data_IF_957244624841
#
_entry.id   IF_957244624841
#
_cell.length_a   1.000
_cell.length_b   1.000
_cell.length_c   1.000
_cell.angle_alpha   90.00
_cell.angle_beta   90.00
_cell.angle_gamma   90.00
#
_symmetry.space_group_name_H-M   'P 1'
#
loop_
_entity.id
_entity.type
_entity.pdbx_description
1 polymer ?
#
# COMPACT_ATOMS: atom_id res chain seq x y z
N UNK A 1 7.28 -1.13 9.13
CA UNK A 1 8.34 -0.76 8.04
C UNK A 1 9.24 -0.52 7.58
N UNK A 2 10.57 -0.90 8.39
CA UNK A 2 12.16 -0.94 8.03
C UNK A 2 11.87 -2.08 7.54
N UNK A 3 11.80 -3.35 7.98
CA UNK A 3 11.94 -4.95 7.10
C UNK A 3 11.45 -4.15 5.70
N UNK A 4 10.20 -4.16 5.46
CA UNK A 4 9.60 -4.29 4.26
C UNK A 4 9.74 -2.71 2.91
N UNK A 5 9.75 -1.64 3.89
CA UNK A 5 9.74 -0.39 3.32
C UNK A 5 10.94 -0.36 2.23
N UNK A 6 12.14 0.03 3.03
CA UNK A 6 13.13 0.09 2.47
C UNK A 6 13.57 -0.50 1.39
N UNK A 7 13.62 -1.97 1.11
CA UNK A 7 13.66 -2.58 0.16
C UNK A 7 12.51 -2.18 -1.10
N UNK A 8 11.71 -2.16 -0.34
CA UNK A 8 10.57 -1.62 -1.75
C UNK A 8 10.48 -0.46 -2.82
N UNK A 9 11.24 0.67 -1.47
CA UNK A 9 12.18 2.13 -1.81
C UNK A 9 13.41 1.69 -2.74
N UNK A 10 14.23 0.50 -2.51
CA UNK A 10 15.25 0.23 -3.09
C UNK A 10 15.10 -0.03 -4.55
N UNK A 11 14.17 -0.53 -4.78
CA UNK A 11 13.37 -1.73 -5.70
C UNK A 11 13.01 -0.97 -6.81
N UNK A 12 12.16 0.24 -6.20
CA UNK A 12 11.24 1.21 -7.20
C UNK A 12 12.57 2.20 -7.63
N UNK A 13 13.57 2.92 -7.02
CA UNK A 13 14.68 3.42 -7.49
C UNK A 13 15.60 2.83 -8.45
N UNK A 14 15.84 1.59 -8.70
CA UNK A 14 16.66 0.71 -8.80
C UNK A 14 15.71 0.30 -10.46
N UNK A 15 14.44 0.45 -11.09
CA UNK A 15 13.88 -0.10 -11.90
C UNK A 15 13.51 1.10 -12.51
N UNK A 16 14.19 0.44 -14.48
CA UNK A 16 14.15 1.35 -15.01
C UNK A 16 12.64 1.50 -16.10
N UNK A 17 11.69 1.02 -15.54
CA UNK A 17 10.40 0.95 -16.24
C UNK A 17 9.34 1.89 -15.21
N UNK A 18 8.19 2.02 -15.84
CA UNK A 18 7.01 2.10 -15.21
C UNK A 18 6.89 1.20 -13.90
N UNK A 19 7.15 2.17 -12.40
CA UNK A 19 6.36 1.51 -11.06
C UNK A 19 5.45 1.93 -10.50
N UNK A 20 4.79 1.30 -9.81
CA UNK A 20 3.43 1.88 -9.18
C UNK A 20 4.09 1.67 -7.87
N UNK A 21 3.72 2.34 -6.44
CA UNK A 21 3.85 2.02 -5.25
C UNK A 21 2.62 2.35 -4.62
N UNK A 22 2.08 1.99 -2.90
CA UNK A 22 1.31 1.71 -2.31
C UNK A 22 1.56 1.49 -0.55
N UNK A 23 0.97 2.32 -0.32
CA UNK A 23 0.98 1.82 1.01
C UNK A 23 -0.17 1.76 1.86
N UNK A 24 -0.96 0.58 2.75
CA UNK A 24 -1.77 -0.31 3.02
C UNK A 24 -1.99 0.49 4.51
N UNK A 25 -2.79 1.69 4.84
CA UNK A 25 -3.28 2.65 6.12
C UNK A 25 -4.16 2.21 6.80
N UNK A 26 -4.95 0.97 6.28
CA UNK A 26 -6.15 0.47 7.26
C UNK A 26 -6.17 -0.15 8.28
N UNK A 27 -6.50 0.97 9.14
CA UNK A 27 -5.93 -0.11 10.64
C UNK A 27 -7.13 -1.14 10.84
N UNK A 28 -6.71 -2.32 11.26
CA UNK A 28 -7.42 -3.44 11.51
C UNK A 28 -8.22 -3.18 13.02
N UNK A 29 -9.50 -3.79 12.43
CA UNK A 29 -10.15 -3.44 14.48
C UNK A 29 -10.11 -4.27 15.23
N UNK A 30 -9.18 -5.51 15.29
CA UNK A 30 -8.70 -6.17 16.18
C UNK A 30 -7.65 -5.53 17.39
N UNK A 31 -8.16 -5.91 18.33
CA UNK A 31 -7.48 -5.36 19.66
C UNK A 31 -7.92 -3.77 19.95
N UNK A 32 -8.76 -3.79 19.50
CA UNK A 32 -9.40 -1.79 19.84
C UNK A 32 -8.97 -0.93 18.56
N UNK A 33 -8.19 -1.20 17.48
CA UNK A 33 -7.45 -0.38 16.57
C UNK A 33 -5.63 -0.27 16.81
N UNK A 34 -5.48 -1.36 17.68
CA UNK A 34 -4.01 -1.15 18.20
C UNK A 34 -2.66 -2.10 17.35
N UNK A 35 -3.19 -2.59 17.10
CA UNK A 35 -2.57 -3.66 15.56
C UNK A 35 -2.07 -2.24 14.86
N UNK A 36 -2.98 -1.05 14.20
CA UNK A 36 -2.72 -0.72 13.04
C UNK A 36 -3.02 -1.14 11.85
N UNK A 37 -2.25 -0.87 10.82
CA UNK A 37 -2.12 -1.97 9.47
C UNK A 37 -1.09 -2.77 9.72
N UNK A 38 -1.28 -3.62 9.81
CA UNK A 38 -0.08 -5.04 10.09
C UNK A 38 0.23 -5.58 8.67
N UNK A 39 1.69 -6.31 8.74
CA UNK A 39 1.58 -6.94 7.46
C UNK A 39 1.03 -7.90 6.92
N UNK A 40 0.31 -8.06 5.98
CA UNK A 40 -0.83 -9.11 5.53
C UNK A 40 -1.88 -8.58 5.42
N UNK A 41 -2.14 -7.41 6.52
CA UNK A 41 -3.42 -6.86 6.71
C UNK A 41 -4.42 -6.37 5.53
N UNK A 42 -3.56 -6.32 4.30
CA UNK A 42 -4.90 -5.39 2.76
C UNK A 42 -4.90 -7.09 2.57
N UNK A 43 -4.56 -8.04 2.33
CA UNK A 43 -4.87 -9.01 2.08
C UNK A 43 -6.69 -9.73 1.62
N UNK A 44 -7.38 -9.84 3.13
CA UNK A 44 -8.63 -9.73 3.07
C UNK A 44 -9.43 -8.88 2.19
N UNK A 45 -9.20 -7.47 1.86
CA UNK A 45 -9.77 -6.86 0.86
C UNK A 45 -8.98 -6.95 -0.56
N UNK A 46 -8.25 -7.35 -0.58
CA UNK A 46 -8.07 -7.43 -1.88
C UNK A 46 -8.53 -8.95 -2.59
N UNK A 47 -8.58 -9.61 -1.80
CA UNK A 47 -9.54 -10.70 -2.46
C UNK A 47 -11.00 -11.25 -2.20
N UNK A 48 -11.11 -10.17 -1.32
CA UNK A 48 -12.75 -9.94 -1.12
C UNK A 48 -13.25 -10.92 -0.32
N UNK A 49 -12.50 -11.37 0.90
CA UNK A 49 -12.76 -12.43 1.77
C UNK A 49 -13.28 -11.45 3.37
N UNK A 50 -13.43 -9.85 3.52
CA UNK A 50 -13.67 -9.57 4.21
C UNK A 50 -15.05 -9.37 4.97
N UNK A 51 -15.83 -9.49 3.83
CA UNK A 51 -17.54 -10.27 3.92
C UNK A 51 -17.78 -11.72 4.23
N UNK A 52 -16.55 -12.52 4.46
CA UNK A 52 -17.45 -14.12 4.56
C UNK A 52 -15.92 -14.50 5.92
N UNK A 53 -15.23 -15.15 5.87
CA UNK A 53 -14.23 -15.37 6.71
C UNK A 53 -13.63 -14.53 7.52
N UNK A 54 -13.26 -13.50 7.46
CA UNK A 54 -12.40 -12.25 7.74
C UNK A 54 -13.15 -10.68 8.35
N UNK A 55 -14.58 -11.08 8.21
CA UNK A 55 -15.18 -10.04 8.91
C UNK A 55 -14.73 -9.23 10.17
N UNK A 56 -14.12 -9.69 11.33
CA UNK A 56 -13.64 -8.69 12.44
C UNK A 56 -12.37 -8.50 12.04
N UNK A 57 -11.80 -8.80 11.19
CA UNK A 57 -10.58 -8.72 10.73
C UNK A 57 -10.46 -6.82 9.85
N UNK A 58 -11.54 -6.90 9.45
CA UNK A 58 -11.53 -6.12 8.42
C UNK A 58 -12.40 -4.28 8.78
N UNK A 59 -12.35 -3.64 8.28
CA UNK A 59 -12.53 -2.12 8.67
C UNK A 59 -14.61 -2.13 8.17
N UNK A 60 -15.30 -1.84 8.92
CA UNK A 60 -16.28 -1.40 8.31
C UNK A 60 -17.10 -0.81 6.95
N UNK A 61 -15.95 -0.15 6.64
CA UNK A 61 -15.86 0.11 4.83
C UNK A 61 -15.03 -0.46 4.23
N UNK A 62 -14.81 -2.39 4.56
CA UNK A 62 -14.38 -3.09 3.94
C UNK A 62 -14.76 -3.05 2.35
N UNK A 63 -15.48 -3.03 2.09
CA UNK A 63 -16.19 -3.28 0.86
C UNK A 63 -15.87 -2.25 -0.33
N UNK A 64 -15.52 -0.96 0.00
CA UNK A 64 -15.09 0.02 -0.79
C UNK A 64 -13.55 -0.10 -0.76
N UNK A 65 -12.48 -0.24 -0.16
CA UNK A 65 -11.45 -0.55 0.05
C UNK A 65 -11.57 -1.90 -1.02
N UNK A 66 -11.92 -2.78 -0.96
CA UNK A 66 -12.00 -4.02 -1.52
C UNK A 66 -12.41 -3.70 -3.14
N UNK A 67 -13.52 -2.98 -3.54
CA UNK A 67 -12.93 -2.69 -5.07
C UNK A 67 -12.59 -1.92 -5.92
N UNK A 68 -11.96 -1.26 -4.75
CA UNK A 68 -10.58 -0.08 -4.57
C UNK A 68 -9.82 -0.92 -5.50
N UNK A 69 -9.05 -1.88 -4.48
CA UNK A 69 -8.05 -2.56 -4.56
C UNK A 69 -8.30 -3.68 -6.01
N UNK A 70 -9.11 -4.64 -6.08
CA UNK A 70 -9.38 -5.18 -7.29
C UNK A 70 -9.62 -4.79 -8.49
N UNK A 71 -10.20 -3.14 -8.75
CA UNK A 71 -10.11 -2.60 -9.61
C UNK A 71 -8.50 -2.22 -10.13
N UNK A 72 -8.13 -1.49 -9.00
CA UNK A 72 -6.66 -1.01 -9.51
C UNK A 72 -5.72 -2.79 -9.64
N UNK A 73 -5.75 -3.61 -9.50
CA UNK A 73 -5.31 -4.74 -9.45
C UNK A 73 -5.27 -5.44 -10.82
N UNK A 74 -7.18 -5.47 -10.90
CA UNK A 74 -7.08 -6.16 -11.97
C UNK A 74 -6.63 -5.07 -13.31
N UNK A 75 -7.13 -3.97 -13.46
CA UNK A 75 -6.64 -2.95 -14.29
C UNK A 75 -5.36 -2.51 -14.45
N UNK A 76 -4.09 -3.42 -13.67
CA UNK A 76 -2.69 -3.18 -13.98
C UNK A 76 -2.45 -4.50 -14.17
N UNK A 77 -3.16 -5.29 -14.20
CA UNK A 77 -2.92 -6.34 -14.69
C UNK A 77 -3.41 -6.59 -16.04
N UNK A 78 -3.86 -6.21 -16.60
CA UNK A 78 -4.80 -5.98 -18.18
C UNK A 78 -3.68 -4.57 -18.87
N UNK A 79 -3.52 -3.82 -18.37
CA UNK A 79 -3.01 -2.89 -19.07
C UNK A 79 -1.39 -1.94 -18.63
N UNK A 80 -0.90 -2.52 -17.60
CA UNK A 80 0.37 -1.90 -17.12
C UNK A 80 -0.07 -0.81 -15.79
N UNK A 81 -1.23 -0.53 -16.37
CA UNK A 81 -1.39 0.60 -15.24
C UNK A 81 -2.40 0.32 -14.30
N UNK A 82 -2.12 0.45 -12.89
CA UNK A 82 -3.53 0.69 -12.12
C UNK A 82 -4.52 1.46 -11.88
N UNK A 83 -4.36 2.74 -12.54
CA UNK A 83 -5.18 3.89 -12.71
C UNK A 83 -6.39 3.55 -13.19
N UNK A 84 -7.35 4.02 -12.15
CA UNK A 84 -9.09 3.80 -12.26
C UNK A 84 -9.81 5.09 -12.08
N UNK A 85 -11.09 5.43 -12.56
CA UNK A 85 -11.75 6.16 -11.96
C UNK A 85 -11.75 6.85 -10.23
N UNK A 86 -11.36 5.72 -9.75
CA UNK A 86 -11.36 6.62 -8.05
C UNK A 86 -10.07 6.71 -7.66
N UNK A 87 -9.05 6.44 -8.39
CA UNK A 87 -7.70 6.94 -8.49
C UNK A 87 -6.64 7.36 -9.58
N UNK A 88 -6.49 8.59 -10.12
CA UNK A 88 -5.95 8.96 -11.02
C UNK A 88 -4.05 8.18 -10.75
N UNK A 89 -4.12 7.05 -10.63
CA UNK A 89 -2.67 6.80 -9.92
C UNK A 89 -1.52 6.35 -11.42
N UNK A 90 -0.83 7.54 -10.92
CA UNK A 90 0.48 8.02 -11.64
C UNK A 90 1.27 7.16 -11.31
N UNK A 91 2.76 6.73 -12.36
CA UNK A 91 3.83 6.25 -11.79
C UNK A 91 4.51 6.58 -11.09
N UNK A 92 5.06 6.17 -10.45
CA UNK A 92 6.52 6.58 -8.89
C UNK A 92 7.17 7.67 -9.92
N UNK A 93 7.58 7.01 -11.04
CA UNK A 93 9.02 7.62 -12.35
C UNK A 93 8.59 9.18 -12.36
N UNK A 94 7.01 8.96 -12.64
CA UNK A 94 6.67 10.62 -13.16
C UNK A 94 6.69 11.57 -12.03
N UNK A 95 6.46 10.86 -10.60
CA UNK A 95 5.05 11.82 -9.55
C UNK A 95 6.31 12.05 -8.21
N UNK A 96 7.18 10.52 -7.96
CA UNK A 96 7.53 10.02 -6.55
C UNK A 96 6.43 10.48 -5.70
N UNK A 97 5.35 9.89 -6.05
CA UNK A 97 3.97 9.53 -5.15
C UNK A 97 3.54 8.31 -4.74
N UNK A 98 3.43 8.12 -3.79
CA UNK A 98 3.01 6.54 -3.12
C UNK A 98 1.35 7.01 -3.19
N UNK A 99 0.79 5.34 -3.55
CA UNK A 99 -0.72 5.63 -3.29
C UNK A 99 -0.77 5.38 -1.37
N UNK A 100 -2.14 5.85 -1.00
CA UNK A 100 -2.14 5.92 0.14
C UNK A 100 -3.49 5.52 0.22
N UNK A 101 -3.15 3.96 0.68
CA UNK A 101 -4.52 3.13 0.80
C UNK A 101 -5.53 3.61 2.07
N UNK A 102 -6.00 4.09 2.07
CA UNK A 102 -6.88 3.79 3.47
C UNK A 102 -8.57 4.01 2.95
N UNK A 103 -8.92 5.05 4.13
CA UNK A 103 -10.55 5.30 3.93
C UNK A 103 -10.58 6.70 2.73
N UNK A 104 -9.81 6.91 2.25
CA UNK A 104 -9.94 7.86 1.26
C UNK A 104 -8.38 7.60 0.02
N UNK A 105 -8.33 6.97 -0.73
CA UNK A 105 -7.56 6.95 -2.10
C UNK A 105 -6.79 8.18 -2.59
N UNK A 106 -5.46 8.41 -1.96
CA UNK A 106 -5.08 9.80 -2.72
C UNK A 106 -3.52 9.42 -3.09
N UNK A 107 -2.37 10.50 -3.86
CA UNK A 107 -0.92 10.17 -3.76
C UNK A 107 -0.30 11.04 -3.23
N UNK A 108 0.29 10.42 -2.10
CA UNK A 108 1.45 11.37 -1.37
C UNK A 108 2.73 10.99 -1.04
N UNK A 109 3.28 11.99 -1.00
CA UNK A 109 5.18 11.38 -0.74
C UNK A 109 5.07 10.52 0.59
N UNK A 110 6.02 9.55 0.05
CA UNK A 110 6.00 8.52 1.42
C UNK A 110 7.49 9.57 2.00
N UNK A 111 6.69 9.90 3.57
CA UNK A 111 7.29 10.63 4.61
C UNK A 111 8.72 10.22 5.13
N UNK A 112 8.37 8.72 4.52
CA UNK A 112 9.61 7.94 5.74
C UNK A 112 10.53 7.95 4.79
N UNK A 113 11.25 8.03 4.13
CA UNK A 113 12.14 7.48 2.92
C UNK A 113 13.59 8.27 3.97
N UNK A 114 13.47 9.30 4.06
CA UNK A 114 14.66 9.61 4.97
C UNK A 114 14.86 8.89 6.02
N UNK A 115 13.69 8.69 6.96
CA UNK A 115 13.96 7.89 8.06
C UNK A 115 14.27 6.85 7.94
N UNK A 116 14.11 5.73 6.85
CA UNK A 116 14.29 4.26 6.50
C UNK A 116 15.56 4.43 5.86
N UNK A 117 16.26 5.56 5.25
CA UNK A 117 17.47 5.41 5.09
C UNK A 117 18.66 5.90 5.81
N UNK A 118 18.66 6.49 6.85
CA UNK A 118 19.08 6.68 8.10
C UNK A 118 19.21 5.80 9.00
N UNK A 119 18.18 4.66 9.06
CA UNK A 119 18.09 3.53 10.15
C UNK A 119 19.04 2.75 9.35
N UNK A 120 19.12 2.30 8.01
CA UNK A 120 19.47 1.75 7.13
C UNK A 120 21.10 1.89 7.35
N UNK A 121 21.90 3.21 7.31
CA UNK A 121 22.70 3.67 7.38
C UNK A 121 23.08 3.08 8.73
N UNK A 122 22.56 3.41 9.38
CA UNK A 122 23.08 2.91 10.81
C UNK A 122 23.42 1.22 11.27
N UNK A 123 23.11 1.07 10.14
CA UNK A 123 22.70 -0.48 10.51
C UNK A 123 23.94 -1.25 9.93
N UNK A 124 24.52 -0.42 8.99
CA UNK A 124 26.35 -1.01 8.78
C UNK A 124 27.20 -1.01 9.77
N UNK A 125 27.01 -0.61 10.48
CA UNK A 125 28.34 -0.82 11.83
C UNK A 125 28.34 -1.51 12.79
N UNK A 126 27.15 -2.99 12.25
CA UNK A 126 27.53 -4.56 13.05
C UNK A 126 27.31 -5.72 12.39
#
# INVERSE_FOLDING_TARGET
DWTFGIHAMDLLESHQSQSYAYQFNVPSPLLDGRLGAYHSSELPYLFGSCAKEFSDWCSKDAKEISDFLQVSWTQFAKTGSPASHLLDWSSYEATNLVAQINLKFELKSYNNVKKLRLINEAKIIY
#
